data_IF_134124022559
#
_entry.id   IF_134124022559
#
_cell.length_a   1.000
_cell.length_b   1.000
_cell.length_c   1.000
_cell.angle_alpha   90.00
_cell.angle_beta   90.00
_cell.angle_gamma   90.00
#
_symmetry.space_group_name_H-M   'P 1'
#
loop_
_entity.id
_entity.type
_entity.pdbx_description
1 polymer ?
#
# COMPACT_ATOMS: atom_id res chain seq x y z
N UNK A 1 -20.40 -49.31 2.84
CA UNK A 1 -19.25 -49.30 2.50
C UNK A 1 -18.79 -47.73 2.74
N UNK A 2 -17.65 -47.11 3.71
CA UNK A 2 -17.30 -45.97 3.00
C UNK A 2 -16.08 -45.81 3.17
N UNK A 3 -15.41 -45.21 1.28
CA UNK A 3 -14.33 -45.65 1.32
C UNK A 3 -13.75 -44.24 2.27
N UNK A 4 -13.00 -44.49 2.69
CA UNK A 4 -11.84 -43.44 3.22
C UNK A 4 -10.78 -43.36 2.45
N UNK A 5 -11.15 -42.24 1.61
CA UNK A 5 -9.76 -41.67 1.20
C UNK A 5 -8.79 -40.73 1.78
N UNK A 6 -7.69 -41.88 2.48
CA UNK A 6 -6.28 -41.16 3.40
C UNK A 6 -5.89 -40.57 2.39
N UNK A 7 -5.76 -38.76 2.24
CA UNK A 7 -5.35 -38.10 1.49
C UNK A 7 -4.04 -38.18 1.70
N UNK A 8 -2.95 -38.87 1.68
CA UNK A 8 -1.16 -38.69 1.77
C UNK A 8 -0.92 -37.60 1.84
N UNK A 9 -0.55 -37.47 3.64
CA UNK A 9 -0.41 -35.95 3.62
C UNK A 9 1.36 -36.25 3.30
N UNK A 10 1.77 -35.96 2.20
CA UNK A 10 2.92 -35.24 1.69
C UNK A 10 3.57 -34.54 3.03
N UNK A 11 4.76 -35.90 3.67
CA UNK A 11 5.31 -36.08 4.90
C UNK A 11 6.18 -34.32 4.66
N UNK A 12 5.92 -33.29 5.42
CA UNK A 12 6.49 -32.38 5.64
C UNK A 12 7.78 -32.37 6.27
N UNK A 13 8.89 -32.38 5.30
CA UNK A 13 10.00 -32.10 5.99
C UNK A 13 10.48 -31.23 7.20
N UNK A 14 10.62 -31.88 8.57
CA UNK A 14 10.62 -30.97 9.86
C UNK A 14 11.63 -30.71 9.81
N UNK A 15 13.01 -31.39 9.40
CA UNK A 15 14.35 -30.92 9.73
C UNK A 15 15.41 -30.70 8.15
N UNK A 16 16.10 -29.42 8.46
CA UNK A 16 16.73 -28.98 7.21
C UNK A 16 17.90 -29.95 6.76
N UNK A 17 17.95 -29.98 5.18
CA UNK A 17 19.10 -31.63 4.65
C UNK A 17 20.27 -31.18 5.08
N UNK A 18 21.06 -32.13 6.11
CA UNK A 18 22.21 -32.23 6.16
C UNK A 18 23.11 -32.61 4.82
N UNK A 19 24.08 -31.60 3.98
CA UNK A 19 25.06 -31.62 3.31
C UNK A 19 25.55 -32.59 3.72
N UNK A 20 26.28 -33.65 2.87
CA UNK A 20 27.52 -34.69 3.52
C UNK A 20 28.92 -33.99 3.17
N UNK A 21 30.15 -33.49 3.71
CA UNK A 21 31.38 -32.72 3.62
C UNK A 21 31.92 -33.88 2.94
N UNK A 22 32.36 -33.97 1.50
CA UNK A 22 33.41 -34.69 1.03
C UNK A 22 34.84 -34.31 1.42
N UNK A 23 35.58 -34.90 2.37
CA UNK A 23 36.87 -34.81 3.19
C UNK A 23 37.57 -35.73 1.44
N UNK A 24 38.82 -34.78 1.48
CA UNK A 24 39.72 -35.06 0.61
C UNK A 24 40.58 -35.43 1.67
N UNK A 25 42.14 -36.88 0.95
CA UNK A 25 42.82 -37.28 1.70
C UNK A 25 43.84 -35.69 1.52
N UNK A 26 44.89 -36.22 2.72
CA UNK A 26 45.85 -35.07 3.04
C UNK A 26 47.15 -35.45 3.26
N UNK A 27 47.98 -34.89 3.45
CA UNK A 27 49.55 -34.86 3.03
C UNK A 27 50.16 -34.79 4.90
N UNK A 28 51.34 -35.29 5.16
CA UNK A 28 51.63 -35.22 6.57
C UNK A 28 51.84 -33.51 6.74
N UNK A 29 52.00 -33.25 5.27
CA UNK A 29 52.39 -31.39 5.71
C UNK A 29 51.62 -30.23 5.64
N UNK A 30 50.21 -30.56 5.08
CA UNK A 30 49.31 -29.57 4.75
C UNK A 30 48.37 -29.22 6.00
N UNK A 31 48.79 -28.01 6.36
CA UNK A 31 48.07 -27.32 6.96
C UNK A 31 46.48 -27.62 6.79
N UNK A 32 45.43 -27.20 8.40
CA UNK A 32 44.26 -27.29 7.76
C UNK A 32 43.45 -26.09 6.97
N UNK A 33 42.94 -26.18 5.90
CA UNK A 33 41.94 -25.12 5.55
C UNK A 33 40.91 -24.75 6.88
N UNK A 34 40.65 -23.52 7.44
CA UNK A 34 39.56 -23.28 8.21
C UNK A 34 38.01 -23.87 7.31
N UNK A 35 38.06 -24.60 8.36
CA UNK A 35 36.19 -25.32 7.35
C UNK A 35 35.38 -23.92 8.17
N UNK A 36 35.64 -23.02 7.20
CA UNK A 36 34.58 -22.07 7.47
C UNK A 36 32.96 -22.43 7.92
N UNK A 37 32.34 -22.08 8.96
CA UNK A 37 31.52 -22.53 9.51
C UNK A 37 29.95 -23.46 8.72
N UNK A 38 29.20 -24.02 8.78
CA UNK A 38 29.24 -24.94 10.13
C UNK A 38 28.97 -26.41 9.66
N UNK A 39 29.02 -27.58 10.30
CA UNK A 39 28.70 -29.29 10.14
C UNK A 39 27.03 -28.59 10.88
N UNK A 40 26.70 -27.91 11.21
CA UNK A 40 25.07 -27.59 11.41
C UNK A 40 24.25 -27.13 10.41
N UNK A 41 23.03 -27.65 9.62
CA UNK A 41 22.37 -27.30 8.92
C UNK A 41 21.86 -26.17 9.12
N UNK A 42 21.35 -25.46 10.11
CA UNK A 42 20.55 -24.49 11.12
C UNK A 42 21.61 -23.11 10.67
N UNK A 43 22.81 -23.49 10.92
CA UNK A 43 23.93 -22.06 10.98
C UNK A 43 23.99 -22.00 9.18
N UNK A 44 24.01 -22.52 8.82
CA UNK A 44 24.22 -22.82 7.42
C UNK A 44 22.84 -22.30 6.32
N UNK A 45 21.91 -22.71 6.97
CA UNK A 45 20.50 -21.72 6.54
C UNK A 45 20.24 -19.95 6.76
N UNK A 46 21.31 -20.30 8.45
CA UNK A 46 21.21 -18.88 8.90
C UNK A 46 21.68 -17.73 7.97
N UNK A 47 23.34 -18.33 7.81
CA UNK A 47 24.49 -17.38 7.03
C UNK A 47 23.57 -17.28 5.38
N UNK A 48 23.80 -18.24 5.18
CA UNK A 48 23.77 -18.51 3.77
C UNK A 48 22.15 -17.90 2.72
N UNK A 49 21.18 -17.82 3.73
CA UNK A 49 19.52 -17.78 3.18
C UNK A 49 19.26 -17.12 4.33
N UNK A 50 18.74 -17.07 5.19
CA UNK A 50 18.50 -15.93 6.13
C UNK A 50 18.49 -14.23 6.28
N UNK A 51 20.28 -14.34 6.28
CA UNK A 51 20.52 -13.36 6.19
C UNK A 51 20.80 -12.94 5.45
N UNK A 52 20.72 -13.30 3.90
CA UNK A 52 21.00 -12.76 2.66
C UNK A 52 19.67 -12.62 2.06
N UNK A 53 18.52 -13.75 2.52
CA UNK A 53 16.93 -12.50 2.30
C UNK A 53 16.70 -11.70 3.48
N UNK A 54 16.91 -11.33 4.59
CA UNK A 54 17.08 -9.80 5.34
C UNK A 54 17.89 -8.86 4.86
N UNK A 55 19.11 -9.13 4.74
CA UNK A 55 19.73 -7.90 3.53
C UNK A 55 19.59 -7.62 1.97
N UNK A 56 18.83 -8.69 1.64
CA UNK A 56 17.75 -8.30 0.37
C UNK A 56 16.62 -7.30 0.78
N UNK A 57 16.62 -7.82 2.17
CA UNK A 57 14.50 -7.24 2.36
C UNK A 57 14.91 -5.52 2.73
N UNK A 58 16.46 -5.71 3.22
CA UNK A 58 16.74 -4.10 4.44
C UNK A 58 17.05 -3.08 3.52
N UNK A 59 17.62 -4.11 1.85
CA UNK A 59 18.34 -3.22 0.56
C UNK A 59 17.43 -2.43 0.02
N UNK A 60 16.14 -3.90 -0.75
CA UNK A 60 14.90 -3.21 -0.87
C UNK A 60 14.04 -1.78 0.01
N UNK A 61 14.03 -2.09 1.02
CA UNK A 61 13.24 -1.02 1.53
C UNK A 61 14.09 -0.01 1.56
N UNK A 62 15.86 0.13 2.12
CA UNK A 62 16.53 1.18 1.60
C UNK A 62 16.41 1.95 0.38
N UNK A 63 16.72 1.23 -0.61
CA UNK A 63 16.02 1.92 -1.98
C UNK A 63 15.01 2.22 -2.07
N UNK A 64 14.24 1.60 -1.91
CA UNK A 64 12.68 2.23 -2.06
C UNK A 64 12.23 3.60 -1.24
N UNK A 65 12.77 3.81 0.48
CA UNK A 65 12.53 4.36 0.89
C UNK A 65 13.89 5.77 1.06
N UNK A 66 14.84 5.72 1.16
CA UNK A 66 15.80 6.56 1.09
C UNK A 66 15.83 7.55 0.16
N UNK A 67 15.59 7.36 -0.75
CA UNK A 67 15.80 8.38 -1.81
C UNK A 67 14.03 9.62 -1.72
N UNK A 68 13.07 9.51 -0.79
CA UNK A 68 12.59 10.47 -0.54
C UNK A 68 12.36 10.70 0.82
N UNK A 69 13.78 10.21 1.96
CA UNK A 69 13.45 10.66 3.37
C UNK A 69 13.12 11.69 3.52
N UNK A 70 13.27 12.71 3.11
CA UNK A 70 12.70 13.91 3.39
C UNK A 70 11.51 14.46 3.44
N UNK A 71 10.75 13.55 2.37
CA UNK A 71 9.10 13.81 2.30
C UNK A 71 8.53 12.72 3.26
N UNK A 72 8.86 11.35 4.05
CA UNK A 72 8.75 10.93 5.20
C UNK A 72 8.67 11.74 6.25
N UNK A 73 9.89 12.33 6.49
CA UNK A 73 10.47 13.46 7.80
C UNK A 73 9.11 14.35 8.04
N UNK A 74 8.80 14.82 6.51
CA UNK A 74 8.10 15.91 6.31
C UNK A 74 6.05 15.43 6.78
N UNK A 75 6.08 14.24 6.22
CA UNK A 75 4.79 13.71 6.25
C UNK A 75 4.77 12.94 7.64
N UNK A 76 5.35 12.71 8.37
CA UNK A 76 5.35 12.74 10.17
C UNK A 76 5.05 13.42 11.11
N UNK A 77 4.80 14.38 10.54
CA UNK A 77 4.23 15.95 11.49
C UNK A 77 2.97 16.10 11.31
N UNK A 78 2.63 15.08 10.03
CA UNK A 78 0.80 15.31 9.69
C UNK A 78 0.50 13.63 10.15
N UNK A 79 1.40 13.06 11.00
CA UNK A 79 0.80 11.66 11.94
C UNK A 79 0.42 12.39 13.36
N UNK A 80 -1.00 12.32 14.05
CA UNK A 80 -1.29 12.89 14.89
C UNK A 80 -0.69 12.37 16.46
N UNK A 81 0.22 11.34 16.55
CA UNK A 81 1.45 10.92 17.62
C UNK A 81 2.02 11.77 17.91
N UNK A 82 2.39 12.43 16.80
CA UNK A 82 3.15 13.33 16.66
C UNK A 82 3.14 15.02 17.45
N UNK A 83 1.82 15.42 16.90
CA UNK A 83 1.18 16.32 17.95
C UNK A 83 1.53 17.10 18.91
N UNK A 84 1.72 15.63 20.14
CA UNK A 84 1.96 16.29 21.42
C UNK A 84 3.39 16.77 21.24
N UNK A 85 4.23 16.27 20.32
CA UNK A 85 5.61 17.02 20.21
C UNK A 85 6.04 17.89 19.28
N UNK A 86 5.31 18.23 18.73
CA UNK A 86 4.59 19.06 17.86
C UNK A 86 4.55 20.61 18.74
N UNK A 87 3.43 20.61 19.69
CA UNK A 87 2.72 21.50 20.36
C UNK A 87 3.87 21.75 21.69
N UNK A 88 4.76 21.05 22.11
CA UNK A 88 5.83 21.00 23.12
C UNK A 88 7.03 21.96 22.58
N UNK A 89 7.54 21.25 21.37
CA UNK A 89 9.05 21.60 20.82
C UNK A 89 8.96 22.62 19.36
N UNK A 90 7.95 22.87 18.85
CA UNK A 90 7.37 23.82 17.93
C UNK A 90 8.01 22.86 16.26
N UNK A 91 7.58 23.42 15.47
CA UNK A 91 8.01 23.11 13.99
C UNK A 91 9.30 23.68 13.76
N UNK A 92 10.47 22.94 13.68
CA UNK A 92 11.88 23.57 13.16
C UNK A 92 11.58 23.94 11.69
N UNK A 93 12.30 25.01 11.52
CA UNK A 93 12.15 25.50 9.68
C UNK A 93 12.18 25.06 8.83
N UNK A 94 13.11 23.49 9.02
CA UNK A 94 14.13 22.56 8.18
C UNK A 94 12.76 21.17 7.79
N UNK A 95 11.45 21.31 7.90
CA UNK A 95 10.46 20.62 8.02
C UNK A 95 9.25 21.39 6.96
N UNK A 96 8.58 20.52 6.28
CA UNK A 96 7.86 20.78 5.17
C UNK A 96 8.80 20.82 3.49
N UNK A 97 10.29 20.64 3.85
CA UNK A 97 10.90 21.20 2.04
C UNK A 97 10.56 19.99 0.86
N UNK A 98 10.15 18.83 1.44
CA UNK A 98 9.45 17.70 0.60
C UNK A 98 8.56 18.01 0.49
N UNK A 99 7.20 18.60 0.76
CA UNK A 99 6.33 18.43 1.18
C UNK A 99 5.98 20.03 0.02
N UNK A 100 6.43 20.86 0.33
CA UNK A 100 6.94 22.55 -0.70
C UNK A 100 6.96 21.93 -2.18
N UNK A 101 7.78 21.10 -2.44
CA UNK A 101 8.16 20.65 -3.62
C UNK A 101 6.98 19.92 -4.42
N UNK A 102 6.27 18.71 -3.53
CA UNK A 102 4.84 18.64 -4.25
C UNK A 102 3.52 19.87 -4.40
N UNK A 103 3.72 20.84 -3.24
CA UNK A 103 3.20 21.69 -3.63
C UNK A 103 3.70 23.42 -3.80
N UNK A 104 4.07 23.66 -4.53
CA UNK A 104 4.57 24.89 -5.17
C UNK A 104 3.59 26.32 -4.68
N UNK A 105 2.46 25.93 -4.59
CA UNK A 105 1.03 27.20 -4.63
C UNK A 105 1.06 27.48 -2.91
N UNK A 106 1.11 26.44 -2.10
CA UNK A 106 0.51 27.18 -0.19
C UNK A 106 1.85 27.40 0.35
N UNK A 107 1.53 28.60 0.87
CA UNK A 107 2.56 29.47 1.90
C UNK A 107 3.03 28.72 3.12
N UNK A 108 4.37 28.30 2.82
CA UNK A 108 5.36 27.62 4.17
C UNK A 108 4.81 27.80 5.84
N UNK A 109 4.37 29.37 5.64
CA UNK A 109 4.10 29.74 6.77
C UNK A 109 2.77 29.63 7.51
N UNK A 110 1.81 29.84 6.42
CA UNK A 110 0.75 29.37 6.39
C UNK A 110 -0.24 28.43 6.97
N UNK A 111 0.87 27.06 6.56
CA UNK A 111 0.91 25.29 6.38
C UNK A 111 1.04 25.36 8.23
N UNK A 112 2.39 26.07 8.40
CA UNK A 112 2.89 25.50 9.93
C UNK A 112 1.90 26.13 10.90
N UNK A 113 1.52 27.66 11.07
CA UNK A 113 0.29 28.13 11.64
C UNK A 113 -0.71 26.82 12.01
N UNK A 114 -1.36 26.48 10.97
CA UNK A 114 -2.52 25.75 10.87
C UNK A 114 -2.42 24.09 11.39
N UNK A 115 -1.63 23.60 10.96
CA UNK A 115 -0.73 22.82 11.51
C UNK A 115 -0.54 22.82 13.23
N UNK A 116 -0.13 23.95 13.45
CA UNK A 116 0.23 23.95 15.14
C UNK A 116 -0.86 24.20 15.86
N UNK A 117 -2.23 25.13 15.23
CA UNK A 117 -3.16 25.59 15.89
C UNK A 117 -4.40 23.77 15.76
N UNK A 118 -4.17 23.28 14.47
CA UNK A 118 -5.11 22.14 14.84
C UNK A 118 -4.70 20.81 15.34
N UNK A 119 -3.02 20.82 15.62
CA UNK A 119 -2.07 19.85 16.50
C UNK A 119 -2.98 20.49 18.46
N UNK A 120 -2.65 21.72 18.04
CA UNK A 120 -3.29 21.91 19.60
C UNK A 120 -4.53 21.51 20.21
N UNK A 121 -5.53 21.90 19.21
CA UNK A 121 -6.91 21.51 19.44
C UNK A 121 -7.50 20.10 19.39
N UNK A 122 -6.27 19.41 18.16
CA UNK A 122 -6.85 18.26 17.83
C UNK A 122 -7.86 17.14 18.54
N UNK A 123 -7.12 17.16 19.85
CA UNK A 123 -7.99 16.39 20.54
C UNK A 123 -9.75 16.88 21.21
N UNK A 124 -9.88 17.91 20.84
CA UNK A 124 -11.22 18.31 21.44
C UNK A 124 -11.62 18.39 19.86
N UNK A 125 -11.30 18.36 18.88
CA UNK A 125 -11.97 18.19 17.29
C UNK A 125 -12.62 16.68 17.43
N UNK A 126 -11.56 15.68 17.98
CA UNK A 126 -12.07 14.46 18.11
C UNK A 126 -12.95 14.22 18.65
N UNK A 127 -13.21 14.75 20.06
CA UNK A 127 -14.41 14.25 20.59
C UNK A 127 -15.95 15.19 20.30
N UNK A 128 -15.75 15.69 19.12
CA UNK A 128 -17.06 16.31 18.08
C UNK A 128 -17.50 15.68 17.61
N UNK A 129 -16.38 14.58 16.73
CA UNK A 129 -17.13 13.26 15.98
C UNK A 129 -17.62 12.27 16.55
N UNK A 130 -17.10 11.93 17.75
CA UNK A 130 -17.88 10.61 17.93
C UNK A 130 -19.39 10.86 18.98
N UNK A 131 -19.90 12.60 18.72
CA UNK A 131 -20.76 12.76 19.24
C UNK A 131 -21.93 13.02 17.99
N UNK A 132 -21.62 12.87 16.97
CA UNK A 132 -22.13 13.43 15.65
C UNK A 132 -22.09 12.28 14.96
N UNK A 133 -23.29 12.47 14.20
CA UNK A 133 -24.06 11.21 13.02
C UNK A 133 -22.62 10.50 12.11
N UNK A 134 -22.95 9.30 11.68
CA UNK A 134 -22.64 8.88 10.59
C UNK A 134 -22.48 9.30 9.20
N UNK A 135 -21.78 9.77 8.86
CA UNK A 135 -21.83 10.51 7.58
C UNK A 135 -20.39 10.28 6.80
N UNK A 136 -20.25 9.44 5.86
CA UNK A 136 -20.16 9.18 4.27
C UNK A 136 -18.72 7.83 4.30
N UNK A 137 -19.11 7.11 3.95
CA UNK A 137 -19.14 5.96 3.37
C UNK A 137 -17.31 5.69 2.78
N UNK A 138 -17.06 4.60 2.84
CA UNK A 138 -16.15 4.14 2.48
C UNK A 138 -14.85 4.22 2.35
N UNK A 139 -13.10 4.93 2.78
CA UNK A 139 -11.92 4.15 2.50
C UNK A 139 -11.38 3.43 3.62
N UNK A 140 -12.07 3.81 4.88
CA UNK A 140 -11.67 2.74 5.87
C UNK A 140 -12.42 1.72 6.42
N UNK A 141 -13.18 1.00 5.78
CA UNK A 141 -13.86 -0.29 6.19
C UNK A 141 -14.03 -1.02 7.74
N UNK A 142 -12.66 -0.88 7.92
CA UNK A 142 -12.56 -1.56 9.45
C UNK A 142 -11.55 -0.57 10.70
N UNK A 143 -12.02 0.87 10.45
CA UNK A 143 -11.53 1.79 11.68
C UNK A 143 -12.48 1.92 12.10
N UNK A 144 -13.09 0.93 13.37
CA UNK A 144 -14.12 1.96 14.08
C UNK A 144 -13.17 2.46 15.38
N UNK A 145 -11.94 2.37 15.64
CA UNK A 145 -11.21 2.86 16.39
C UNK A 145 -10.06 3.48 16.42
N UNK A 146 -9.16 3.74 15.34
CA UNK A 146 -8.13 4.57 14.90
C UNK A 146 -8.88 6.15 14.83
N UNK A 147 -9.16 7.20 15.55
CA UNK A 147 -9.19 8.45 15.21
C UNK A 147 -7.65 9.07 14.77
N UNK A 148 -6.49 8.36 14.28
CA UNK A 148 -5.60 9.00 13.79
C UNK A 148 -4.62 8.06 12.36
N UNK A 149 -5.99 7.47 12.03
CA UNK A 149 -4.85 7.24 10.71
C UNK A 149 -5.34 9.28 9.56
N UNK A 150 -4.35 9.20 8.34
CA UNK A 150 -4.62 10.04 7.34
C UNK A 150 -6.29 10.19 7.14
N UNK A 151 -6.92 9.45 6.65
CA UNK A 151 -8.11 9.40 6.24
C UNK A 151 -8.89 9.79 7.02
N UNK A 152 -8.78 9.39 8.67
CA UNK A 152 -9.71 9.75 9.75
C UNK A 152 -8.98 11.51 9.77
N UNK A 153 -8.28 11.99 10.38
CA UNK A 153 -8.08 13.46 9.84
C UNK A 153 -8.38 14.04 9.37
N UNK A 154 -8.40 13.01 7.76
CA UNK A 154 -8.99 14.32 6.69
C UNK A 154 -10.83 14.46 6.96
N UNK A 155 -11.33 13.16 7.51
CA UNK A 155 -12.68 13.36 7.79
C UNK A 155 -13.20 13.93 9.23
N UNK A 156 -11.85 14.34 9.88
CA UNK A 156 -12.48 15.22 11.17
C UNK A 156 -12.35 16.90 10.46
N UNK A 157 -11.74 17.25 9.34
CA UNK A 157 -11.50 18.29 8.64
C UNK A 157 -12.29 18.22 7.88
N UNK A 158 -13.55 17.15 7.58
CA UNK A 158 -14.59 17.47 6.28
C UNK A 158 -15.64 17.95 7.12
N UNK A 159 -15.67 17.26 8.26
CA UNK A 159 -17.18 16.87 8.83
C UNK A 159 -17.17 18.07 9.82
N UNK A 160 -16.21 18.81 10.11
CA UNK A 160 -16.58 19.95 10.93
C UNK A 160 -16.34 21.37 9.71
N UNK A 161 -16.72 20.98 8.50
CA UNK A 161 -16.51 22.01 7.63
C UNK A 161 -15.10 23.03 7.82
N UNK A 162 -14.66 22.89 8.21
CA UNK A 162 -12.85 23.67 8.79
C UNK A 162 -12.23 24.39 7.55
N UNK A 163 -12.33 23.19 6.35
CA UNK A 163 -12.25 23.74 5.05
C UNK A 163 -13.01 24.84 4.43
N UNK A 164 -12.03 25.91 3.63
CA UNK A 164 -12.63 27.25 3.12
C UNK A 164 -12.96 28.32 4.42
N UNK A 165 -11.78 28.31 5.23
CA UNK A 165 -11.91 29.26 6.23
C UNK A 165 -10.62 29.27 7.92
N UNK A 166 -10.48 28.06 7.69
CA UNK A 166 -9.20 27.64 9.20
C UNK A 166 -7.87 26.98 8.68
N UNK A 167 -8.66 26.16 8.06
CA UNK A 167 -7.14 24.64 7.89
C UNK A 167 -7.25 24.53 6.28
N UNK A 168 -7.33 25.23 5.47
CA UNK A 168 -7.55 25.01 3.96
C UNK A 168 -5.73 24.57 3.18
N UNK A 169 -5.09 24.95 3.71
CA UNK A 169 -3.80 24.61 3.55
C UNK A 169 -3.89 22.99 3.48
N UNK A 170 -3.78 22.44 4.88
CA UNK A 170 -3.88 21.40 5.82
C UNK A 170 -4.95 20.77 5.44
N UNK A 171 -6.07 20.90 4.68
CA UNK A 171 -7.04 20.64 4.49
C UNK A 171 -6.61 19.69 2.80
N UNK A 172 -6.35 20.43 1.65
CA UNK A 172 -5.80 20.20 0.61
C UNK A 172 -4.34 19.41 0.56
N UNK A 173 -3.73 19.13 1.88
CA UNK A 173 -2.24 18.70 2.15
C UNK A 173 -2.84 17.29 2.39
N UNK A 174 -3.89 16.55 3.78
CA UNK A 174 -4.12 15.67 3.86
C UNK A 174 -5.00 14.99 2.71
N UNK A 175 -5.74 15.50 1.41
CA UNK A 175 -6.02 14.94 0.41
C UNK A 175 -5.19 14.03 -0.37
N UNK A 176 -3.84 15.10 -0.40
CA UNK A 176 -2.82 14.38 -1.53
C UNK A 176 -2.16 13.62 -0.63
N UNK A 177 -1.94 13.30 0.96
CA UNK A 177 -1.79 12.57 1.52
C UNK A 177 -2.06 10.99 1.18
N UNK A 178 -3.71 11.41 1.58
CA UNK A 178 -4.69 10.18 0.96
C UNK A 178 -4.41 9.70 0.11
N UNK A 179 -4.08 10.38 -1.17
CA UNK A 179 -3.79 9.91 -2.57
C UNK A 179 -2.14 9.31 -2.94
N UNK A 180 -1.40 9.65 -2.34
CA UNK A 180 0.03 9.70 -1.90
C UNK A 180 -0.05 7.51 -1.98
N UNK A 181 0.57 7.08 -3.32
CA UNK A 181 0.53 6.10 -3.05
C UNK A 181 2.07 6.07 -2.57
N UNK A 182 2.22 5.25 -0.73
CA UNK A 182 3.60 5.06 -0.31
C UNK A 182 3.56 3.48 -0.63
N UNK A 183 2.81 2.93 -0.88
CA UNK A 183 2.81 1.57 -1.30
C UNK A 183 2.66 1.05 -3.03
N UNK A 184 3.70 0.49 -3.46
CA UNK A 184 3.21 0.14 -4.98
C UNK A 184 2.44 -1.41 -5.26
N UNK A 185 1.54 -1.75 -4.19
CA UNK A 185 0.90 -2.42 -4.48
C UNK A 185 0.03 -2.60 -5.11
N UNK A 186 -0.66 -1.64 -5.63
CA UNK A 186 -1.90 -1.31 -6.79
C UNK A 186 -1.20 -1.61 -7.60
N UNK A 187 -0.04 -0.74 -8.09
CA UNK A 187 0.73 -0.94 -9.56
C UNK A 187 1.19 -1.94 -9.67
N UNK A 188 2.18 -2.93 -8.47
CA UNK A 188 2.12 -4.76 -8.83
C UNK A 188 1.09 -5.46 -8.82
N UNK A 189 0.09 -5.44 -8.25
CA UNK A 189 -0.91 -5.69 -8.61
C UNK A 189 -1.29 -5.80 -10.13
N UNK A 190 -1.49 -4.57 -10.61
CA UNK A 190 -1.97 -3.99 -12.27
C UNK A 190 -0.29 -4.76 -13.07
N UNK A 191 0.25 -5.04 -12.95
CA UNK A 191 1.19 -5.30 -14.00
C UNK A 191 0.97 -7.21 -13.59
N UNK A 192 0.91 -7.28 -12.36
CA UNK A 192 0.73 -8.62 -12.54
C UNK A 192 -0.68 -9.33 -13.26
N UNK A 193 -1.70 -8.15 -13.71
CA UNK A 193 -3.20 -8.80 -13.95
C UNK A 193 -2.53 -8.60 -15.84
N UNK A 194 -1.89 -7.76 -16.45
CA UNK A 194 -1.19 -6.87 -17.23
C UNK A 194 -0.95 -8.16 -18.03
N UNK A 195 -0.30 -9.36 -16.68
CA UNK A 195 1.05 -9.95 -17.62
C UNK A 195 0.17 -11.54 -18.35
N UNK A 196 -0.83 -11.50 -16.46
CA UNK A 196 -1.85 -12.63 -16.84
C UNK A 196 -2.64 -11.96 -18.06
N UNK A 197 -3.11 -11.18 -18.27
CA UNK A 197 -3.89 -10.75 -19.72
C UNK A 197 -2.88 -10.87 -20.86
N UNK A 198 -1.86 -10.28 -20.97
CA UNK A 198 -0.92 -10.45 -22.18
C UNK A 198 -0.09 -12.36 -22.39
N UNK A 199 -0.69 -12.87 -21.65
CA UNK A 199 -0.07 -14.20 -21.86
C UNK A 199 -0.81 -15.13 -22.06
N UNK A 200 -2.28 -14.90 -21.75
CA UNK A 200 -3.72 -15.84 -21.95
C UNK A 200 -3.99 -15.31 -23.16
N UNK A 201 -3.62 -14.21 -23.40
CA UNK A 201 -4.54 -13.42 -25.25
C UNK A 201 -3.49 -12.57 -26.06
N UNK A 202 -2.53 -13.74 -25.83
CA UNK A 202 -0.98 -13.10 -26.54
C UNK A 202 -1.43 -13.21 -28.15
N UNK A 203 -1.97 -14.11 -28.68
CA UNK A 203 -2.38 -14.42 -29.90
C UNK A 203 -3.46 -13.65 -30.66
N UNK A 204 -4.26 -13.03 -29.69
CA UNK A 204 -5.73 -12.40 -30.55
C UNK A 204 -5.75 -10.93 -29.34
N UNK A 205 -4.86 -10.57 -28.90
CA UNK A 205 -5.34 -9.02 -28.31
C UNK A 205 -3.97 -7.96 -28.97
N UNK A 206 -5.35 -7.12 -29.55
CA UNK A 206 -4.55 -5.89 -30.40
C UNK A 206 -4.26 -4.79 -29.27
N UNK A 207 -3.03 -3.93 -29.56
CA UNK A 207 -2.92 -2.54 -28.38
C UNK A 207 -3.92 -2.26 -27.92
N UNK A 208 -4.98 -1.64 -28.86
CA UNK A 208 -6.56 -1.35 -28.87
C UNK A 208 -6.96 -1.18 -27.63
N UNK A 209 -7.21 -2.99 -27.56
CA UNK A 209 -8.53 -3.16 -26.78
C UNK A 209 -7.59 -3.66 -24.89
N UNK A 210 -6.08 -4.00 -25.13
CA UNK A 210 -5.27 -4.03 -23.94
C UNK A 210 -5.80 -3.05 -22.92
N UNK A 211 -5.91 -1.94 -23.35
CA UNK A 211 -6.00 -0.85 -22.11
C UNK A 211 -7.49 -1.14 -21.04
N UNK A 212 -8.34 -1.61 -22.32
CA UNK A 212 -9.73 -2.12 -21.79
C UNK A 212 -9.90 -3.23 -21.14
N UNK A 213 -8.99 -4.09 -21.64
CA UNK A 213 -9.37 -5.51 -20.39
C UNK A 213 -8.39 -5.63 -19.46
N UNK A 214 -7.46 -4.79 -19.28
CA UNK A 214 -6.71 -3.90 -18.50
C UNK A 214 -7.47 -3.50 -17.11
N UNK A 215 -8.05 -2.74 -17.58
CA UNK A 215 -9.21 -1.24 -16.55
C UNK A 215 -10.89 -2.69 -16.25
N UNK A 216 -11.06 -3.14 -16.90
CA UNK A 216 -11.80 -4.27 -17.03
C UNK A 216 -11.29 -5.61 -15.28
N UNK A 217 -10.34 -5.45 -15.44
CA UNK A 217 -9.46 -6.41 -14.87
C UNK A 217 -9.66 -5.87 -13.23
N UNK A 218 -8.81 -4.84 -13.41
CA UNK A 218 -8.24 -3.70 -12.54
C UNK A 218 -9.93 -3.46 -11.55
N UNK A 219 -10.97 -2.98 -12.21
CA UNK A 219 -11.65 -2.59 -11.45
C UNK A 219 -13.12 -3.41 -11.56
N UNK A 220 -12.49 -4.85 -11.42
CA UNK A 220 -13.81 -6.03 -11.10
C UNK A 220 -14.78 -6.40 -10.35
N UNK A 221 -14.58 -5.31 -9.07
CA UNK A 221 -15.16 -5.50 -7.87
C UNK A 221 -16.13 -4.42 -8.06
N UNK A 222 -15.71 -2.98 -8.68
CA UNK A 222 -16.90 -2.61 -9.57
C UNK A 222 -17.69 -3.13 -10.19
N UNK A 223 -17.29 -3.81 -10.96
CA UNK A 223 -18.33 -4.72 -12.80
C UNK A 223 -19.13 -5.56 -11.89
N UNK A 224 -19.08 -6.38 -10.69
CA UNK A 224 -19.04 -7.43 -10.23
C UNK A 224 -20.67 -6.67 -9.32
N UNK A 225 -20.80 -5.16 -9.20
CA UNK A 225 -22.10 -4.38 -8.41
C UNK A 225 -22.53 -3.92 -9.52
N UNK A 226 -22.33 -4.03 -10.54
CA UNK A 226 -23.16 -3.14 -11.80
C UNK A 226 -24.09 -4.43 -12.35
N UNK A 227 -25.08 -3.84 -12.93
CA UNK A 227 -26.49 -4.48 -13.23
C UNK A 227 -26.37 -4.43 -14.63
N UNK A 228 -26.27 -6.05 -15.29
CA UNK A 228 -25.84 -6.03 -16.54
C UNK A 228 -27.20 -6.12 -17.65
N UNK A 229 -28.34 -6.04 -17.28
CA UNK A 229 -29.58 -5.35 -17.91
C UNK A 229 -29.91 -4.02 -18.15
N UNK A 230 -28.63 -3.12 -16.80
CA UNK A 230 -28.76 -2.06 -17.19
C UNK A 230 -27.83 -1.09 -18.12
N UNK A 231 -26.62 -2.45 -18.28
CA UNK A 231 -25.33 -1.79 -19.24
C UNK A 231 -26.26 -2.23 -20.97
N UNK A 232 -27.11 -3.22 -20.69
CA UNK A 232 -27.26 -3.68 -22.46
C UNK A 232 -28.56 -2.84 -22.51
N UNK A 233 -29.27 -2.24 -21.57
CA UNK A 233 -30.34 -1.41 -22.04
C UNK A 233 -29.69 0.38 -22.70
N UNK A 234 -28.82 0.76 -21.47
CA UNK A 234 -27.73 1.88 -22.17
C UNK A 234 -27.27 1.58 -23.15
N UNK A 235 -26.72 0.78 -23.59
CA UNK A 235 -25.43 0.43 -24.91
C UNK A 235 -27.06 0.51 -26.05
N UNK A 236 -27.99 0.15 -25.88
CA UNK A 236 -28.78 -0.07 -26.66
C UNK A 236 -29.37 1.10 -26.97
N UNK A 237 -29.55 2.39 -26.25
CA UNK A 237 -29.71 3.59 -26.70
C UNK A 237 -28.93 4.25 -27.10
N UNK A 238 -27.73 3.59 -27.03
CA UNK A 238 -26.84 4.35 -28.36
C UNK A 238 -27.08 4.72 -29.80
N UNK A 239 -28.02 3.91 -30.72
CA UNK A 239 -28.49 3.85 -31.84
C UNK A 239 -30.08 3.18 -31.40
N UNK A 240 -30.48 3.67 -32.67
CA UNK A 240 -32.22 3.17 -32.95
C UNK A 240 -31.64 1.59 -33.49
N UNK A 241 -30.77 0.93 -34.20
CA UNK A 241 -30.55 -0.04 -35.09
C UNK A 241 -30.30 -0.96 -33.29
N UNK A 242 -29.55 -0.74 -32.56
CA UNK A 242 -29.23 -1.41 -31.48
C UNK A 242 -30.22 -1.51 -30.19
N UNK A 243 -31.37 -0.37 -30.64
CA UNK A 243 -32.22 -0.69 -29.70
C UNK A 243 -32.89 -1.84 -29.98
N UNK A 244 -33.65 -1.57 -31.09
CA UNK A 244 -34.46 -2.86 -31.47
C UNK A 244 -33.54 -4.01 -31.80
N UNK A 245 -32.33 -4.00 -31.77
CA UNK A 245 -31.71 -5.62 -31.34
C UNK A 245 -31.93 -5.69 -30.43
N UNK A 246 -31.64 -5.39 -29.16
CA UNK A 246 -31.42 -5.63 -27.54
C UNK A 246 -32.51 -5.59 -26.82
N UNK A 247 -33.19 -4.51 -26.95
CA UNK A 247 -34.22 -4.48 -26.26
C UNK A 247 -35.95 -5.42 -26.68
N UNK A 248 -35.61 -6.43 -27.44
CA UNK A 248 -36.73 -6.84 -27.93
C UNK A 248 -37.00 -8.26 -27.34
N UNK A 249 -37.77 -7.79 -26.00
CA UNK A 249 -38.41 -8.96 -25.77
C UNK A 249 -40.17 -8.75 -25.02
#
# INVERSE_FOLDING_TARGET
MVENETLEIDIIETALPVKRQRKKKKMADELANDEGNSSDPLVDFRVNVFSLIMDRIVQSLEDRFVQHKQLYKDLSCLDPVNFKTIVEKGLEDEILKGIMKLFPQSRKYQIKLELFSFASNFDVLKLLLNNGENLIDSSCNNCKTCSTCPSCVLKILASNRLYGKAYDNLYELYKVVCTLSVTQVHCERTFSKLKIIKNRLRNSLSAENLESYVLLSIEKELLDNLDGEKIIDRFAETSSELNRLLTCS
#
